data_IF_085318230617
#
_entry.id   IF_085318230617
#
_cell.length_a   1.000
_cell.length_b   1.000
_cell.length_c   1.000
_cell.angle_alpha   90.00
_cell.angle_beta   90.00
_cell.angle_gamma   90.00
#
_symmetry.space_group_name_H-M   'P 1'
#
loop_
_entity.id
_entity.type
_entity.pdbx_description
1 polymer ?
#
# COMPACT_ATOMS: atom_id res chain seq x y z
N UNK A 1 58.48 38.81 11.14
CA UNK A 1 57.09 39.64 11.77
C UNK A 1 56.25 39.71 12.91
N UNK A 2 55.85 40.65 12.78
CA UNK A 2 55.67 40.86 14.51
C UNK A 2 54.76 40.24 14.90
N UNK A 3 54.03 40.23 16.50
CA UNK A 3 53.41 39.55 16.70
C UNK A 3 51.58 39.91 15.68
N UNK A 4 51.44 40.77 16.11
CA UNK A 4 50.27 41.64 15.42
C UNK A 4 49.91 41.39 13.90
N UNK A 5 51.30 40.84 12.83
CA UNK A 5 51.19 40.60 11.84
C UNK A 5 50.22 39.02 11.62
N UNK A 6 50.82 38.48 12.69
CA UNK A 6 50.48 36.87 12.34
C UNK A 6 49.00 36.53 12.85
N UNK A 7 48.65 37.55 14.08
CA UNK A 7 46.93 37.49 14.45
C UNK A 7 46.27 38.06 13.25
N UNK A 8 46.49 38.82 12.80
CA UNK A 8 45.76 39.85 11.22
C UNK A 8 45.53 38.64 10.68
N UNK A 9 46.67 37.90 9.93
CA UNK A 9 46.56 36.90 9.04
C UNK A 9 45.69 35.38 9.30
N UNK A 10 45.67 35.42 10.65
CA UNK A 10 45.10 34.22 11.52
C UNK A 10 43.36 34.46 11.37
N UNK A 11 43.13 35.56 11.78
CA UNK A 11 42.04 35.98 11.73
C UNK A 11 41.27 36.65 10.12
N UNK A 12 42.03 36.54 9.75
CA UNK A 12 41.56 36.73 7.81
C UNK A 12 41.26 35.52 7.59
N UNK A 13 42.19 34.11 7.68
CA UNK A 13 42.25 32.94 7.29
C UNK A 13 40.85 32.43 7.98
N UNK A 14 40.98 32.60 9.31
CA UNK A 14 39.62 32.06 9.94
C UNK A 14 37.78 32.88 9.30
N UNK A 15 38.24 34.02 8.78
CA UNK A 15 37.35 34.38 8.40
C UNK A 15 36.90 34.30 7.19
N UNK A 16 38.05 33.64 6.40
CA UNK A 16 37.79 33.46 4.95
C UNK A 16 36.92 31.91 5.18
N UNK A 17 37.58 31.04 5.63
CA UNK A 17 37.06 29.67 6.19
C UNK A 17 35.22 29.83 7.05
N UNK A 18 34.99 30.39 7.31
CA UNK A 18 33.89 31.07 7.75
C UNK A 18 32.66 31.47 6.52
N UNK A 19 33.29 32.50 6.12
CA UNK A 19 32.75 33.04 4.37
C UNK A 19 32.35 31.49 3.95
N UNK A 20 33.53 30.63 3.50
CA UNK A 20 33.59 29.85 2.12
C UNK A 20 32.66 28.55 3.27
N UNK A 21 32.55 28.18 4.27
CA UNK A 21 31.72 27.27 4.93
C UNK A 21 30.65 27.63 4.75
N UNK A 22 30.37 28.92 4.93
CA UNK A 22 28.23 29.58 4.84
C UNK A 22 28.21 29.64 3.45
N UNK A 23 28.78 29.62 2.22
CA UNK A 23 28.40 29.44 0.96
C UNK A 23 28.30 28.07 0.53
N UNK A 24 29.43 27.04 1.19
CA UNK A 24 29.10 25.83 0.95
C UNK A 24 27.84 25.56 1.43
N UNK A 25 27.30 25.74 2.60
CA UNK A 25 26.42 25.48 3.55
C UNK A 25 24.74 25.98 2.24
N UNK A 26 24.79 27.10 2.00
CA UNK A 26 23.98 27.49 1.18
C UNK A 26 24.02 27.39 -0.27
N UNK A 27 25.01 26.85 -0.95
CA UNK A 27 25.11 25.85 -2.47
C UNK A 27 24.65 24.37 -1.47
N UNK A 28 24.87 23.87 -0.59
CA UNK A 28 24.27 22.86 -0.22
C UNK A 28 22.59 22.91 0.01
N UNK A 29 22.27 23.81 1.16
CA UNK A 29 21.08 24.20 1.16
C UNK A 29 19.95 24.74 -0.20
N UNK A 30 20.72 25.19 -1.20
CA UNK A 30 19.95 25.85 -2.73
C UNK A 30 19.79 25.00 -3.40
N UNK A 31 20.44 23.01 -3.36
CA UNK A 31 20.43 22.14 -3.94
C UNK A 31 19.56 21.75 -3.18
N UNK A 32 19.56 21.64 -1.80
CA UNK A 32 18.21 20.81 -0.83
C UNK A 32 17.23 21.39 -1.32
N UNK A 33 16.66 22.23 -1.82
CA UNK A 33 15.48 22.89 -2.18
C UNK A 33 15.09 21.87 -3.52
N UNK A 34 13.80 21.31 -3.36
CA UNK A 34 13.42 20.16 -4.41
C UNK A 34 13.62 21.46 -5.63
N UNK A 35 14.02 21.00 -7.12
CA UNK A 35 13.77 21.62 -7.95
C UNK A 35 12.38 22.47 -8.25
N UNK A 36 12.42 23.69 -8.34
CA UNK A 36 11.27 24.04 -8.44
C UNK A 36 9.97 22.91 -9.90
N UNK A 37 8.94 22.72 -8.67
CA UNK A 37 8.51 21.85 -9.28
C UNK A 37 7.39 21.92 -10.11
N UNK A 38 8.10 22.08 -11.76
CA UNK A 38 7.02 22.55 -13.00
C UNK A 38 5.72 22.36 -12.46
N UNK A 39 4.63 23.33 -11.99
CA UNK A 39 3.45 23.39 -11.80
C UNK A 39 2.80 21.99 -12.52
N UNK A 40 2.78 21.07 -12.17
CA UNK A 40 1.97 19.97 -12.58
C UNK A 40 0.57 19.72 -12.49
N UNK A 41 -0.17 20.69 -13.36
CA UNK A 41 -1.34 21.13 -13.38
C UNK A 41 -2.64 19.34 -12.96
N UNK A 42 -2.01 18.56 -13.39
CA UNK A 42 -3.10 17.24 -13.27
C UNK A 42 -2.05 16.13 -12.99
N UNK A 43 -3.36 15.35 -12.59
CA UNK A 43 -2.13 13.82 -12.60
C UNK A 43 -3.27 12.86 -12.77
N UNK A 44 -2.92 11.50 -12.98
CA UNK A 44 -3.32 10.16 -13.01
C UNK A 44 -2.63 9.19 -12.01
N UNK A 45 -2.97 9.65 -10.47
CA UNK A 45 -2.32 8.60 -9.78
C UNK A 45 -2.65 7.15 -9.48
N UNK A 46 -1.61 6.01 -9.65
CA UNK A 46 -2.03 4.63 -8.98
C UNK A 46 -1.42 4.44 -8.04
N UNK A 47 -2.55 4.21 -6.74
CA UNK A 47 -2.68 3.50 -5.23
C UNK A 47 -2.29 2.26 -5.21
N UNK A 48 -1.22 1.58 -5.04
CA UNK A 48 -1.04 -0.16 -5.45
C UNK A 48 -1.92 -0.44 -4.37
N UNK A 49 -1.93 -1.74 -4.30
CA UNK A 49 -2.29 -2.64 -2.55
C UNK A 49 -0.90 -3.05 -2.26
N UNK A 50 -1.13 -3.54 -0.97
CA UNK A 50 -0.32 -4.17 -0.08
C UNK A 50 0.77 -5.36 -0.71
N UNK A 51 2.20 -5.05 -0.31
CA UNK A 51 3.27 -5.80 -0.96
C UNK A 51 3.48 -5.21 -2.63
N UNK A 52 2.86 -4.27 -3.25
CA UNK A 52 3.19 -3.98 -4.70
C UNK A 52 3.71 -2.90 -4.90
N UNK A 53 4.47 -2.52 -3.96
CA UNK A 53 5.68 -1.19 -4.30
C UNK A 53 6.66 -2.00 -3.27
N UNK A 54 7.72 -1.22 -4.14
CA UNK A 54 8.50 -2.25 -3.90
C UNK A 54 9.57 -1.20 -2.74
N UNK A 55 10.48 -2.31 -2.02
CA UNK A 55 11.10 -1.96 -0.43
C UNK A 55 12.32 -1.83 -0.71
N UNK A 56 13.32 -1.04 -0.84
CA UNK A 56 14.78 -1.26 -1.42
C UNK A 56 15.77 -0.98 -0.10
N UNK A 57 16.96 -1.84 -0.04
CA UNK A 57 18.04 -1.05 0.74
C UNK A 57 18.82 0.44 0.66
N UNK A 58 18.65 0.79 1.75
CA UNK A 58 18.67 2.53 1.71
C UNK A 58 20.24 2.35 2.39
N UNK A 59 21.35 1.77 3.04
CA UNK A 59 22.25 1.87 3.71
C UNK A 59 23.39 1.91 2.77
N UNK A 60 24.50 1.91 3.06
CA UNK A 60 26.02 1.52 2.28
C UNK A 60 25.77 0.26 1.80
N UNK A 61 26.47 0.26 0.99
CA UNK A 61 26.88 -0.86 -0.16
C UNK A 61 27.90 -2.20 0.85
N UNK A 62 27.46 -3.26 1.10
CA UNK A 62 27.78 -4.18 1.74
C UNK A 62 27.50 -5.33 0.74
N UNK A 63 28.32 -6.74 1.73
CA UNK A 63 28.79 -7.50 0.58
C UNK A 63 26.84 -8.55 1.45
N UNK A 64 25.71 -8.41 1.28
CA UNK A 64 24.70 -8.71 1.31
C UNK A 64 23.55 -8.08 0.38
N UNK A 65 23.40 -6.87 0.61
CA UNK A 65 22.98 -5.54 -0.33
C UNK A 65 23.55 -4.66 -0.85
N UNK A 66 23.52 -4.36 -2.20
CA UNK A 66 23.67 -3.16 -2.78
C UNK A 66 22.89 -1.93 -2.40
N UNK A 67 23.49 -0.60 -2.17
CA UNK A 67 22.76 0.32 -1.87
C UNK A 67 21.61 0.83 -3.24
N UNK A 68 20.27 0.45 -3.01
CA UNK A 68 19.15 0.70 -3.94
C UNK A 68 18.50 -0.30 -4.28
N UNK A 69 19.25 -1.51 -3.89
CA UNK A 69 19.11 -2.79 -4.53
C UNK A 69 17.10 -3.24 -3.57
N UNK A 70 16.44 -4.04 -4.54
CA UNK A 70 14.96 -4.19 -3.59
C UNK A 70 15.50 -6.10 -2.63
N UNK A 71 15.05 -5.57 -1.47
CA UNK A 71 14.92 -6.40 -0.36
C UNK A 71 14.08 -7.53 -0.23
N UNK A 72 12.80 -7.00 -0.67
CA UNK A 72 11.38 -8.36 -0.95
C UNK A 72 11.74 -9.07 -2.57
N UNK A 73 11.04 -9.59 -2.75
CA UNK A 73 11.18 -10.17 -4.56
C UNK A 73 11.84 -9.20 -5.36
N UNK A 74 12.85 -9.94 -5.74
CA UNK A 74 13.49 -9.08 -7.29
C UNK A 74 12.64 -9.57 -8.26
N UNK A 75 11.58 -8.92 -8.92
CA UNK A 75 11.48 -9.65 -10.17
C UNK A 75 10.01 -10.03 -10.51
N UNK A 76 9.62 -10.62 -11.84
CA UNK A 76 7.83 -10.74 -11.81
C UNK A 76 8.22 -12.62 -12.00
N UNK A 77 7.38 -12.50 -11.17
CA UNK A 77 6.89 -14.64 -10.97
C UNK A 77 6.81 -14.73 -12.48
N UNK A 78 6.08 -14.26 -13.09
CA UNK A 78 5.91 -14.99 -14.65
C UNK A 78 7.12 -14.87 -15.55
N UNK A 79 8.12 -14.79 -14.95
CA UNK A 79 9.59 -14.48 -16.17
C UNK A 79 10.55 -15.51 -15.11
N UNK A 80 10.27 -15.92 -14.04
CA UNK A 80 11.69 -16.35 -13.55
C UNK A 80 12.10 -17.98 -14.23
N UNK A 81 13.86 -18.10 -14.54
CA UNK A 81 13.64 -19.51 -13.71
C UNK A 81 13.69 -19.97 -12.34
N UNK A 82 13.60 -21.26 -12.39
CA UNK A 82 13.71 -21.60 -10.81
C UNK A 82 14.71 -21.67 -9.87
N UNK A 83 15.54 -21.31 -10.80
CA UNK A 83 17.17 -20.85 -10.16
C UNK A 83 17.21 -19.09 -10.15
N UNK A 84 17.07 -18.92 -10.74
CA UNK A 84 16.44 -17.26 -9.95
C UNK A 84 15.85 -17.21 -9.22
N UNK A 85 14.56 -17.98 -9.21
CA UNK A 85 13.24 -18.17 -7.97
C UNK A 85 13.93 -18.17 -6.34
N UNK A 86 14.99 -19.63 -6.85
CA UNK A 86 15.89 -20.45 -6.10
C UNK A 86 17.01 -19.14 -4.92
N UNK A 87 17.64 -18.58 -5.87
CA UNK A 87 18.54 -17.42 -5.28
C UNK A 87 18.02 -16.34 -4.70
N UNK A 88 16.81 -15.48 -4.98
CA UNK A 88 15.94 -14.94 -4.42
C UNK A 88 15.65 -15.09 -3.38
N UNK A 89 14.41 -16.03 -3.23
CA UNK A 89 14.26 -16.40 -2.40
C UNK A 89 15.25 -16.84 -1.12
N UNK A 90 15.91 -17.66 -1.07
CA UNK A 90 17.96 -17.62 -0.04
C UNK A 90 17.77 -16.44 0.03
N UNK A 91 17.88 -15.48 -0.52
CA UNK A 91 18.47 -14.59 0.33
C UNK A 91 17.14 -13.36 0.91
N UNK A 92 16.36 -13.26 0.66
CA UNK A 92 15.42 -12.91 0.93
C UNK A 92 14.98 -13.62 2.12
N UNK A 93 14.86 -14.85 2.14
CA UNK A 93 14.37 -15.62 3.58
C UNK A 93 15.82 -15.29 4.74
N UNK A 94 17.10 -15.39 3.99
CA UNK A 94 18.42 -15.44 4.79
C UNK A 94 18.53 -13.77 5.91
N UNK A 95 17.63 -13.26 5.54
CA UNK A 95 17.94 -11.58 5.76
C UNK A 95 15.80 -10.79 5.87
N UNK A 96 14.89 -12.06 5.67
CA UNK A 96 13.58 -11.64 6.26
C UNK A 96 13.51 -10.81 7.70
N UNK A 97 13.96 -10.25 8.62
CA UNK A 97 14.14 -10.09 9.74
C UNK A 97 14.31 -8.12 9.14
N UNK A 98 14.71 -8.11 8.13
CA UNK A 98 15.16 -6.58 7.60
C UNK A 98 13.99 -6.05 7.86
N UNK A 99 12.87 -6.99 7.03
CA UNK A 99 11.07 -5.95 6.94
C UNK A 99 10.30 -6.35 8.34
N UNK A 100 11.39 -6.46 9.07
CA UNK A 100 10.57 -6.50 10.68
C UNK A 100 10.63 -4.88 10.90
N UNK A 101 8.97 -5.20 11.59
CA UNK A 101 8.88 -3.57 12.31
C UNK A 101 8.38 -3.88 14.12
N UNK A 102 8.38 -2.92 14.92
CA UNK A 102 8.82 -3.17 16.22
C UNK A 102 7.37 -3.44 16.85
N UNK A 103 7.11 -3.71 17.93
CA UNK A 103 5.88 -3.28 18.19
C UNK A 103 4.87 -2.27 18.20
N UNK A 104 5.14 -0.94 17.77
CA UNK A 104 4.85 0.59 17.86
C UNK A 104 4.19 0.23 16.44
N UNK A 105 4.69 -0.69 15.30
CA UNK A 105 4.58 -1.03 13.63
C UNK A 105 5.51 -0.20 12.90
N UNK A 106 6.94 0.43 13.98
CA UNK A 106 7.64 1.16 13.08
C UNK A 106 8.60 -0.03 12.51
N UNK A 107 9.40 0.29 11.41
CA UNK A 107 11.08 0.06 11.06
C UNK A 107 11.66 -0.28 12.04
N UNK A 108 11.98 -1.58 12.27
CA UNK A 108 13.55 -1.85 12.80
C UNK A 108 14.45 -1.14 12.43
N UNK A 109 14.64 -1.66 10.65
CA UNK A 109 15.98 -1.35 10.01
C UNK A 109 15.15 0.27 9.18
N UNK A 110 15.79 1.55 9.90
CA UNK A 110 15.69 1.97 9.06
C UNK A 110 16.59 2.74 7.86
N UNK A 111 17.07 1.69 7.37
CA UNK A 111 17.79 1.73 5.92
C UNK A 111 17.20 0.88 5.01
N UNK A 112 15.66 0.71 5.04
CA UNK A 112 15.21 -0.23 3.89
C UNK A 112 13.70 0.72 3.95
N UNK A 113 13.54 1.04 2.38
CA UNK A 113 12.70 1.82 2.52
C UNK A 113 12.11 2.22 1.16
N UNK A 114 11.48 3.09 0.65
CA UNK A 114 11.28 3.56 -0.84
C UNK A 114 12.77 4.32 -0.80
N UNK A 115 12.81 3.64 -2.92
CA UNK A 115 13.97 4.23 -3.20
C UNK A 115 13.22 6.23 -3.90
N UNK A 116 14.13 7.07 -3.50
CA UNK A 116 13.89 8.37 -3.33
C UNK A 116 15.30 8.68 -4.68
N UNK A 117 16.34 8.29 -4.59
CA UNK A 117 17.19 8.63 -5.53
C UNK A 117 17.17 7.47 -6.50
N UNK A 118 17.78 7.51 -7.90
CA UNK A 118 18.11 6.55 -8.62
C UNK A 118 19.64 6.64 -9.05
N UNK A 119 20.51 7.45 -8.50
CA UNK A 119 21.80 7.94 -8.76
C UNK A 119 22.76 6.55 -8.31
N UNK A 120 23.94 5.83 -9.21
CA UNK A 120 24.33 4.46 -9.24
C UNK A 120 23.56 3.09 -9.03
N UNK A 121 21.77 3.42 -9.07
CA UNK A 121 21.55 2.10 -9.14
C UNK A 121 21.60 1.78 -10.10
N UNK A 122 21.41 -0.01 -10.23
CA UNK A 122 20.66 -1.08 -11.27
C UNK A 122 19.82 -0.86 -11.58
N UNK A 123 19.37 -0.48 -13.30
CA UNK A 123 18.25 -0.20 -14.09
C UNK A 123 17.18 -1.01 -13.84
N UNK A 124 17.24 -2.11 -13.44
CA UNK A 124 16.29 -3.53 -13.39
C UNK A 124 15.41 -2.90 -11.42
N UNK A 125 16.51 -2.11 -10.56
CA UNK A 125 15.88 -1.88 -9.38
C UNK A 125 15.18 -0.71 -9.63
N UNK A 126 15.91 0.11 -10.50
CA UNK A 126 14.89 1.60 -10.98
C UNK A 126 13.34 1.34 -11.29
N UNK A 127 13.75 0.56 -12.34
CA UNK A 127 12.47 0.22 -13.01
C UNK A 127 11.59 -0.70 -11.92
N UNK A 128 11.37 -1.44 -11.80
CA UNK A 128 10.81 -1.82 -10.36
C UNK A 128 10.25 -0.96 -9.23
N UNK A 129 11.54 0.00 -8.73
CA UNK A 129 10.72 1.02 -7.98
C UNK A 129 9.83 2.12 -8.69
N UNK A 130 9.98 2.50 -9.79
CA UNK A 130 9.08 3.13 -10.67
C UNK A 130 7.45 2.57 -11.05
N UNK A 131 7.33 1.54 -11.07
CA UNK A 131 6.39 1.12 -12.23
C UNK A 131 5.70 -0.14 -11.46
N UNK A 132 6.72 -0.39 -9.55
CA UNK A 132 6.14 -1.87 -9.02
C UNK A 132 6.33 -2.61 -9.02
N UNK A 133 6.07 -3.82 -8.45
CA UNK A 133 6.28 -5.72 -8.64
C UNK A 133 6.02 -6.32 -9.65
N UNK A 134 5.03 -5.20 -10.25
CA UNK A 134 4.39 -6.18 -11.59
C UNK A 134 4.20 -5.94 -12.68
N UNK A 135 4.47 -6.24 -13.39
CA UNK A 135 4.34 -6.08 -15.18
C UNK A 135 3.10 -5.53 -15.17
N UNK A 136 2.00 -5.69 -14.54
CA UNK A 136 0.60 -5.28 -14.54
C UNK A 136 0.18 -3.81 -14.42
N UNK A 137 1.05 -3.07 -13.54
CA UNK A 137 1.20 -1.65 -13.14
C UNK A 137 2.07 -0.97 -14.21
N UNK A 138 2.84 -1.51 -14.39
CA UNK A 138 3.75 -1.23 -15.66
C UNK A 138 2.87 -1.02 -17.18
N UNK A 139 2.37 -1.86 -17.13
CA UNK A 139 2.02 -1.79 -18.75
C UNK A 139 0.74 -0.69 -18.61
N UNK A 140 -0.23 -0.57 -17.84
CA UNK A 140 -1.00 0.26 -17.30
C UNK A 140 -0.66 1.61 -17.10
N UNK A 141 0.06 1.99 -16.74
CA UNK A 141 1.08 3.17 -16.56
C UNK A 141 1.38 3.68 -18.28
N UNK A 142 2.28 2.64 -18.68
CA UNK A 142 2.87 2.93 -20.19
C UNK A 142 1.67 3.27 -21.39
N UNK A 143 0.34 2.81 -20.75
CA UNK A 143 -0.84 2.88 -21.92
C UNK A 143 -0.95 4.38 -21.28
N UNK A 144 -1.49 4.48 -20.09
CA UNK A 144 -1.96 5.98 -19.65
C UNK A 144 -0.95 7.05 -20.18
N UNK A 145 0.15 6.93 -19.72
CA UNK A 145 1.10 8.08 -20.27
C UNK A 145 1.56 8.25 -21.87
N UNK A 146 1.45 7.14 -22.43
CA UNK A 146 1.10 6.72 -24.05
C UNK A 146 0.05 7.64 -24.67
N UNK A 147 -1.20 7.93 -23.72
CA UNK A 147 -2.95 8.04 -24.29
C UNK A 147 -2.87 9.75 -23.70
N UNK A 148 -2.44 9.55 -22.69
CA UNK A 148 -2.92 10.88 -21.70
C UNK A 148 -1.46 12.04 -20.97
N UNK A 149 -0.35 10.98 -21.01
CA UNK A 149 1.03 11.66 -20.87
C UNK A 149 1.57 12.89 -20.91
N UNK A 150 2.23 13.99 -20.31
CA UNK A 150 3.14 14.98 -20.50
C UNK A 150 3.26 15.38 -22.09
N UNK A 151 3.88 14.06 -23.01
CA UNK A 151 3.82 14.66 -24.05
C UNK A 151 2.43 14.55 -25.81
N UNK A 152 1.48 14.29 -24.71
CA UNK A 152 0.21 14.57 -25.31
C UNK A 152 -0.42 15.72 -25.35
N UNK A 153 -1.58 15.95 -26.04
CA UNK A 153 -2.59 17.22 -25.84
C UNK A 153 -2.81 17.34 -24.22
N UNK A 154 -3.08 16.00 -23.93
CA UNK A 154 -4.04 16.01 -22.53
C UNK A 154 -2.81 16.46 -21.20
N UNK A 155 -1.21 16.23 -21.46
CA UNK A 155 -0.24 16.56 -20.34
C UNK A 155 -0.47 16.21 -18.98
N UNK A 156 -1.36 15.17 -18.58
CA UNK A 156 -1.57 14.38 -16.97
C UNK A 156 0.38 14.22 -16.77
N UNK A 157 0.52 13.94 -15.60
CA UNK A 157 1.24 13.01 -14.83
C UNK A 157 0.93 12.03 -14.25
N UNK A 158 1.69 10.89 -14.95
CA UNK A 158 1.53 9.51 -14.67
C UNK A 158 2.43 8.71 -13.80
N UNK A 159 2.01 8.43 -12.85
CA UNK A 159 2.73 7.29 -11.88
C UNK A 159 1.97 6.31 -10.65
N UNK A 160 2.85 5.67 -10.49
CA UNK A 160 2.52 4.85 -9.36
C UNK A 160 3.15 5.60 -8.13
N UNK A 161 1.86 5.83 -6.93
CA UNK A 161 2.13 6.15 -5.57
C UNK A 161 3.28 4.80 -4.71
N UNK A 162 4.05 5.06 -4.66
CA UNK A 162 4.75 3.75 -4.41
C UNK A 162 4.71 4.45 -2.23
N UNK A 163 4.81 3.58 -1.61
CA UNK A 163 4.50 3.58 -0.37
C UNK A 163 4.95 2.44 0.53
N UNK A 164 5.32 2.25 1.75
CA UNK A 164 5.46 1.43 2.36
C UNK A 164 4.41 0.82 3.48
N UNK A 165 4.17 -0.20 2.28
CA UNK A 165 2.98 -1.09 2.89
C UNK A 165 3.42 -1.89 4.09
N UNK A 166 4.50 -1.69 4.78
CA UNK A 166 4.20 -2.31 6.40
C UNK A 166 3.40 -1.35 7.67
N UNK A 167 3.76 0.23 7.12
CA UNK A 167 3.33 0.86 7.90
C UNK A 167 2.01 1.28 7.85
N UNK A 168 1.39 2.10 8.95
CA UNK A 168 -0.03 2.19 9.06
C UNK A 168 -0.36 3.58 8.05
N UNK A 169 -1.42 3.00 7.45
CA UNK A 169 -2.63 4.08 6.13
C UNK A 169 -2.40 4.97 6.60
N UNK A 170 -2.71 5.48 8.11
CA UNK A 170 -2.94 7.32 8.51
C UNK A 170 -1.72 7.68 7.95
N UNK A 171 -0.48 7.17 8.25
CA UNK A 171 1.14 7.43 7.49
C UNK A 171 1.16 8.00 6.09
N UNK A 172 0.20 6.40 5.04
CA UNK A 172 0.19 6.71 4.28
C UNK A 172 -0.41 7.54 3.06
N UNK A 173 -1.61 7.52 3.91
CA UNK A 173 -2.48 8.28 3.30
C UNK A 173 -2.31 9.76 3.60
N UNK A 174 -1.53 10.31 4.72
CA UNK A 174 -0.62 11.82 4.68
C UNK A 174 0.53 11.99 3.72
N UNK A 175 1.06 11.14 3.37
CA UNK A 175 1.89 11.18 2.27
C UNK A 175 1.55 11.28 0.64
N UNK A 176 0.10 10.75 1.15
CA UNK A 176 -0.85 10.80 -0.50
C UNK A 176 -1.16 12.10 -0.33
N UNK A 177 -1.87 12.99 0.30
CA UNK A 177 -2.40 13.98 0.49
C UNK A 177 -1.46 15.13 0.27
N UNK A 178 0.05 14.68 0.47
CA UNK A 178 0.98 15.98 0.04
C UNK A 178 1.30 15.99 -1.40
N UNK A 179 1.22 14.74 -2.02
CA UNK A 179 1.88 14.53 -3.61
C UNK A 179 0.33 14.96 -4.04
N UNK A 180 -1.08 14.83 -3.53
CA UNK A 180 -2.75 15.31 -3.84
C UNK A 180 -2.20 16.59 -3.94
N UNK A 181 -2.03 17.24 -3.00
CA UNK A 181 -1.55 18.88 -2.88
C UNK A 181 -0.79 19.91 -3.84
N UNK A 182 -0.21 19.08 -4.56
CA UNK A 182 0.96 19.25 -5.77
C UNK A 182 0.61 19.45 -7.13
N UNK A 183 -1.23 19.47 -6.71
CA UNK A 183 -1.59 19.41 -8.70
C UNK A 183 -2.75 20.11 -8.61
N UNK A 184 -2.84 21.29 -8.87
CA UNK A 184 -3.62 22.20 -8.58
C UNK A 184 -5.28 22.18 -9.35
N UNK A 185 -5.03 21.42 -10.61
CA UNK A 185 -6.34 21.43 -11.34
C UNK A 185 -6.76 20.09 -11.36
N UNK A 186 -6.23 19.14 -10.53
CA UNK A 186 -6.95 17.78 -9.97
C UNK A 186 -6.38 17.03 -10.15
N UNK A 187 -6.47 15.85 -9.48
CA UNK A 187 -6.12 14.65 -10.03
C UNK A 187 -7.29 13.20 -10.19
N UNK A 188 -6.96 12.64 -10.97
CA UNK A 188 -7.93 11.21 -10.99
C UNK A 188 -6.87 10.11 -10.38
N UNK A 189 -7.69 9.19 -9.49
CA UNK A 189 -7.12 8.61 -8.67
C UNK A 189 -7.58 6.89 -8.66
N UNK A 190 -6.64 6.01 -9.27
CA UNK A 190 -7.09 4.37 -9.59
C UNK A 190 -6.18 4.08 -7.86
N UNK A 191 -7.08 3.92 -7.15
CA UNK A 191 -6.94 2.86 -5.73
C UNK A 191 -7.09 1.18 -6.15
N UNK A 192 -6.00 0.41 -5.80
CA UNK A 192 -5.98 -0.85 -5.59
C UNK A 192 -5.79 -1.22 -4.61
N UNK A 193 -7.23 -2.40 -4.46
CA UNK A 193 -6.94 -3.33 -2.40
C UNK A 193 -7.12 -2.36 -1.58
N UNK A 194 -5.74 -2.30 -0.68
CA UNK A 194 -5.48 -1.24 0.16
C UNK A 194 -5.24 -0.37 -0.20
N UNK A 195 -4.81 0.11 -0.99
CA UNK A 195 -4.65 1.68 -1.94
C UNK A 195 -5.82 1.93 -2.24
N UNK A 196 -7.02 1.46 -2.12
CA UNK A 196 -8.09 2.36 -1.52
C UNK A 196 -8.33 3.09 -0.32
N UNK A 197 -8.16 2.38 1.07
CA UNK A 197 -7.69 2.97 1.96
C UNK A 197 -6.75 3.87 1.98
N UNK A 198 -6.09 3.83 1.75
CA UNK A 198 -4.53 5.27 1.99
C UNK A 198 -5.35 6.08 1.12
N UNK A 199 -6.29 5.97 0.04
CA UNK A 199 -7.07 7.44 -1.02
C UNK A 199 -8.28 7.49 0.01
N UNK A 200 -8.52 6.86 0.45
CA UNK A 200 -9.42 7.48 1.49
C UNK A 200 -9.45 8.36 3.00
N UNK A 201 -8.43 8.03 3.33
CA UNK A 201 -7.35 8.82 4.50
C UNK A 201 -6.83 9.95 3.62
N UNK A 202 -7.03 10.32 2.59
CA UNK A 202 -6.22 11.41 2.03
C UNK A 202 -6.84 12.53 2.01
N UNK A 203 -8.51 11.50 1.36
CA UNK A 203 -10.06 12.44 0.34
C UNK A 203 -9.81 12.67 2.25
N UNK A 204 -9.91 12.59 3.05
CA UNK A 204 -10.66 12.45 4.18
C UNK A 204 -9.97 14.13 4.87
N UNK A 205 -8.42 14.17 4.47
CA UNK A 205 -7.56 15.66 5.12
C UNK A 205 -7.92 16.18 3.86
N UNK A 206 -8.16 15.80 2.82
CA UNK A 206 -8.78 16.90 1.46
C UNK A 206 -10.17 17.47 1.82
N UNK A 207 -10.59 16.55 2.25
CA UNK A 207 -12.05 17.22 3.16
C UNK A 207 -12.09 18.12 3.95
N UNK A 208 -11.60 17.86 5.22
CA UNK A 208 -11.21 18.35 6.33
C UNK A 208 -10.65 19.90 5.94
N UNK A 209 -9.99 20.06 4.56
CA UNK A 209 -9.44 22.00 4.24
C UNK A 209 -10.35 22.16 3.27
N UNK A 210 -11.45 21.56 2.94
CA UNK A 210 -12.51 21.75 1.88
C UNK A 210 -12.14 21.99 0.40
N UNK A 211 -11.19 20.63 0.24
CA UNK A 211 -10.73 20.55 -0.96
C UNK A 211 -10.79 19.19 -1.38
N UNK A 212 -11.90 18.27 -1.28
CA UNK A 212 -12.16 17.64 -1.82
C UNK A 212 -12.25 17.08 -3.11
N UNK A 213 -12.97 18.24 -3.94
CA UNK A 213 -13.35 17.90 -5.38
C UNK A 213 -11.61 18.49 -6.23
N UNK A 214 -10.43 18.36 -5.48
CA UNK A 214 -9.34 18.15 -6.34
C UNK A 214 -9.56 16.60 -6.60
N UNK A 215 -9.75 15.77 -5.93
CA UNK A 215 -10.13 13.96 -6.48
C UNK A 215 -11.10 14.54 -7.74
N UNK A 216 -10.70 14.58 -9.11
CA UNK A 216 -11.64 14.81 -9.61
C UNK A 216 -12.87 13.27 -10.51
N UNK A 217 -11.86 12.43 -10.10
CA UNK A 217 -12.40 10.51 -9.60
C UNK A 217 -11.58 10.28 -9.39
N UNK A 218 -12.28 9.09 -8.60
CA UNK A 218 -11.69 8.19 -7.99
C UNK A 218 -12.13 6.53 -8.52
N UNK A 219 -11.55 5.62 -9.42
CA UNK A 219 -11.67 4.66 -9.53
C UNK A 219 -11.15 3.46 -8.28
N UNK A 220 -12.20 2.93 -8.07
CA UNK A 220 -11.65 2.41 -6.88
C UNK A 220 -11.68 0.98 -7.12
N UNK A 221 -10.47 0.02 -7.53
CA UNK A 221 -10.26 -0.81 -8.24
C UNK A 221 -10.19 -2.19 -6.92
N UNK A 222 -10.82 -3.21 -7.16
CA UNK A 222 -10.93 -4.62 -5.70
C UNK A 222 -10.89 -4.19 -4.87
N UNK A 223 -11.70 -2.77 -4.26
CA UNK A 223 -11.32 -2.47 -2.83
C UNK A 223 -11.52 -3.99 -1.62
N UNK A 224 -10.98 -3.23 -0.21
CA UNK A 224 -10.80 -4.22 0.83
C UNK A 224 -11.53 -2.81 1.88
N UNK A 225 -12.54 -2.32 2.14
CA UNK A 225 -13.10 -0.95 2.84
C UNK A 225 -13.36 -1.70 3.65
N UNK A 226 -14.05 -3.11 3.96
CA UNK A 226 -14.56 -3.61 5.44
C UNK A 226 -13.87 -4.42 5.68
N UNK A 227 -12.50 -4.62 5.10
CA UNK A 227 -11.56 -6.05 5.80
C UNK A 227 -12.15 -6.98 4.80
N UNK A 228 -10.72 -8.43 5.32
CA UNK A 228 -10.88 -9.43 4.68
C UNK A 228 -10.83 -10.57 5.78
N UNK A 229 -11.51 -11.54 6.04
CA UNK A 229 -11.25 -12.63 7.06
C UNK A 229 -9.74 -13.27 6.39
N UNK A 230 -9.16 -13.13 5.52
CA UNK A 230 -8.11 -13.59 4.80
C UNK A 230 -6.92 -12.68 5.59
N UNK A 231 -6.96 -11.43 5.80
CA UNK A 231 -6.17 -11.21 6.64
C UNK A 231 -5.95 -11.16 8.29
N UNK A 232 -7.25 -11.66 8.68
CA UNK A 232 -6.78 -12.37 9.75
C UNK A 232 -6.34 -14.04 10.36
N UNK A 233 -6.41 -14.37 8.91
CA UNK A 233 -5.99 -15.78 8.49
C UNK A 233 -4.31 -15.62 8.25
N UNK A 234 -4.38 -14.41 7.44
CA UNK A 234 -2.95 -14.34 7.33
C UNK A 234 -1.94 -13.87 8.47
N UNK A 235 -2.34 -12.83 9.22
CA UNK A 235 -1.88 -12.43 10.64
C UNK A 235 -1.33 -13.90 11.74
N UNK A 236 -2.32 -15.04 11.59
CA UNK A 236 -2.06 -15.87 12.37
C UNK A 236 -0.75 -16.94 11.91
N UNK A 237 -1.51 -17.39 10.73
CA UNK A 237 -0.39 -18.76 9.79
C UNK A 237 -0.01 -18.14 9.16
N UNK A 238 0.43 -17.04 8.67
CA UNK A 238 1.05 -16.71 7.03
C UNK A 238 1.14 -17.37 5.93
N UNK A 239 -0.15 -17.42 6.17
CA UNK A 239 -0.28 -18.55 4.62
C UNK A 239 -1.46 -17.72 4.26
N UNK A 240 -1.36 -18.00 2.68
CA UNK A 240 -2.46 -17.30 1.57
C UNK A 240 -3.31 -18.84 1.02
N UNK A 241 -4.68 -18.22 1.22
CA UNK A 241 -5.35 -19.35 0.47
C UNK A 241 -5.06 -19.85 -1.27
N UNK A 242 -4.93 -20.98 -1.07
CA UNK A 242 -5.15 -21.27 -3.15
C UNK A 242 -3.88 -21.20 -4.18
N UNK A 243 -2.80 -20.71 -3.20
CA UNK A 243 -1.61 -20.63 -4.16
C UNK A 243 -0.34 -21.84 -3.86
N UNK A 244 -0.63 -22.82 -4.65
CA UNK A 244 0.31 -23.75 -5.10
C UNK A 244 1.58 -23.54 -5.26
N UNK A 245 2.12 -22.75 -5.60
CA UNK A 245 3.53 -22.22 -5.34
C UNK A 245 3.59 -21.76 -4.00
N UNK A 246 3.63 -21.43 -3.27
CA UNK A 246 3.92 -20.69 -2.29
C UNK A 246 3.23 -22.10 -0.89
N UNK A 247 2.68 -23.21 -1.10
CA UNK A 247 2.41 -24.09 -0.69
C UNK A 247 3.77 -25.26 -0.34
N UNK A 248 4.14 -25.59 -1.83
CA UNK A 248 5.70 -25.97 -2.20
C UNK A 248 6.72 -25.08 -1.67
N UNK A 249 6.78 -24.32 -1.64
CA UNK A 249 7.93 -23.58 -0.74
C UNK A 249 7.50 -23.72 0.60
N UNK A 250 6.68 -23.31 1.03
CA UNK A 250 6.25 -23.49 2.49
C UNK A 250 6.81 -24.64 2.89
N UNK A 251 6.57 -25.94 2.37
CA UNK A 251 7.20 -27.47 2.55
C UNK A 251 8.54 -27.31 3.15
N UNK A 252 9.57 -26.44 2.25
CA UNK A 252 10.47 -26.42 2.46
C UNK A 252 11.22 -25.31 3.34
N UNK A 253 10.72 -23.99 3.55
CA UNK A 253 11.66 -23.24 3.76
C UNK A 253 10.67 -22.69 5.44
N UNK A 254 9.69 -23.13 5.12
CA UNK A 254 8.36 -22.74 6.04
C UNK A 254 7.93 -21.05 6.66
N UNK A 255 7.83 -20.66 5.08
CA UNK A 255 7.69 -19.19 4.28
C UNK A 255 5.84 -18.83 5.50
N UNK A 256 5.17 -19.47 5.73
CA UNK A 256 3.96 -19.08 6.73
C UNK A 256 4.44 -18.62 8.03
N UNK A 257 5.76 -19.27 8.85
CA UNK A 257 6.35 -18.82 9.85
C UNK A 257 6.68 -17.26 10.26
N UNK A 258 7.55 -17.59 8.78
CA UNK A 258 8.10 -15.80 8.68
C UNK A 258 7.25 -15.02 8.43
N UNK A 259 6.16 -15.43 7.45
CA UNK A 259 5.38 -14.25 7.48
C UNK A 259 4.56 -13.99 8.40
N UNK A 260 3.86 -14.74 9.60
CA UNK A 260 3.56 -14.51 10.29
C UNK A 260 4.32 -14.27 11.72
N UNK A 261 5.20 -14.16 11.72
CA UNK A 261 6.32 -13.17 12.36
C UNK A 261 6.18 -12.01 11.83
N UNK A 262 6.91 -11.46 10.56
CA UNK A 262 6.70 -10.31 10.12
C UNK A 262 5.54 -9.54 10.69
N UNK A 263 4.62 -10.15 9.89
CA UNK A 263 3.00 -9.23 9.47
C UNK A 263 2.37 -9.05 11.17
N UNK A 264 3.04 -9.71 11.88
CA UNK A 264 2.60 -8.91 13.18
C UNK A 264 3.01 -7.94 13.75
N UNK A 265 3.25 -7.35 13.24
CA UNK A 265 4.14 -5.58 13.60
C UNK A 265 3.28 -5.09 12.82
N UNK A 266 3.21 -5.23 11.31
CA UNK A 266 2.66 -3.83 10.49
C UNK A 266 1.06 -3.74 10.24
N UNK A 267 1.03 -2.45 11.25
CA UNK A 267 0.27 -2.00 11.60
C UNK A 267 -1.28 -2.08 10.04
N UNK A 268 -0.50 -1.73 8.74
CA UNK A 268 -1.71 -1.71 7.72
C UNK A 268 -2.19 -3.54 7.16
N UNK A 269 -1.58 -4.53 7.71
CA UNK A 269 -2.03 -5.86 7.99
C UNK A 269 -3.36 -5.70 9.37
N UNK A 270 -3.21 -5.20 10.08
CA UNK A 270 -4.36 -4.67 11.24
C UNK A 270 -5.57 -4.03 10.17
N UNK A 271 -5.01 -3.15 10.20
CA UNK A 271 -6.26 -2.27 8.88
C UNK A 271 -7.29 -3.00 7.89
N UNK A 272 -6.42 -4.14 7.45
CA UNK A 272 -6.75 -4.65 6.58
C UNK A 272 -8.04 -6.22 7.15
N UNK A 273 -8.02 -5.99 8.38
CA UNK A 273 -9.14 -6.98 9.45
C UNK A 273 -10.73 -6.68 9.50
N UNK A 274 -11.31 -7.36 9.74
CA UNK A 274 -12.75 -7.42 9.19
C UNK A 274 -13.18 -6.20 9.84
N UNK A 275 -14.29 -5.22 9.79
CA UNK A 275 -14.99 -3.84 10.33
C UNK A 275 -16.10 -4.57 10.96
N UNK A 276 -16.38 -3.32 11.67
CA UNK A 276 -18.36 -3.37 12.84
C UNK A 276 -18.94 -3.84 11.41
N UNK A 277 -18.67 -3.12 10.23
CA UNK A 277 -19.43 -3.22 9.04
C UNK A 277 -19.87 -4.29 8.32
N UNK A 278 -18.40 -5.19 8.11
CA UNK A 278 -18.18 -6.54 7.53
C UNK A 278 -19.25 -7.71 8.63
N UNK A 279 -18.99 -7.22 10.01
CA UNK A 279 -19.45 -8.24 10.80
C UNK A 279 -21.28 -7.91 10.80
N UNK A 280 -21.20 -6.57 10.50
CA UNK A 280 -22.99 -6.76 10.64
C UNK A 280 -23.39 -7.30 9.33
N UNK A 281 -23.21 -6.76 8.07
CA UNK A 281 -23.35 -7.49 7.10
C UNK A 281 -23.45 -9.05 7.15
N UNK A 282 -22.21 -9.39 7.62
CA UNK A 282 -22.22 -10.98 7.80
C UNK A 282 -22.61 -11.56 8.97
N UNK A 283 -23.52 -10.71 9.90
CA UNK A 283 -23.62 -11.54 11.42
C UNK A 283 -22.81 -12.17 12.10
N UNK A 284 -21.44 -11.70 11.93
CA UNK A 284 -20.27 -11.72 12.44
C UNK A 284 -19.37 -12.62 11.27
N UNK A 285 -17.67 -12.79 11.85
CA UNK A 285 -16.98 -13.27 10.64
C UNK A 285 -16.73 -14.45 11.57
N UNK A 286 -16.42 -15.46 12.87
CA UNK A 286 -16.10 -15.88 13.35
C UNK A 286 -17.50 -16.80 13.99
N UNK A 287 -16.89 -18.03 13.87
CA UNK A 287 -17.77 -19.16 14.83
C UNK A 287 -16.52 -19.66 15.88
N UNK A 288 -17.32 -20.71 16.42
CA UNK A 288 -16.70 -21.00 17.93
C UNK A 288 -16.59 -23.21 17.11
N UNK A 289 -16.45 -22.80 18.66
CA UNK A 289 -16.21 -24.71 18.13
C UNK A 289 -18.18 -25.10 17.90
N UNK A 290 -19.02 -25.26 18.51
CA UNK A 290 -20.17 -25.19 17.82
C UNK A 290 -21.28 -24.38 17.12
N UNK A 291 -20.20 -23.66 16.11
CA UNK A 291 -20.90 -23.58 14.88
C UNK A 291 -21.25 -21.79 15.40
N UNK A 292 -21.89 -21.03 16.46
CA UNK A 292 -22.07 -20.26 17.08
C UNK A 292 -21.51 -19.17 16.81
N UNK A 293 -22.40 -17.89 15.75
CA UNK A 293 -21.55 -16.83 15.07
C UNK A 293 -20.98 -15.81 16.32
N UNK A 294 -20.06 -15.48 16.44
CA UNK A 294 -19.31 -14.31 17.37
C UNK A 294 -19.65 -12.85 16.73
N UNK A 295 -20.37 -11.86 17.84
CA UNK A 295 -20.46 -10.84 17.10
C UNK A 295 -19.39 -10.03 16.96
N UNK A 296 -19.26 -8.80 16.48
CA UNK A 296 -18.18 -8.04 16.50
C UNK A 296 -16.88 -7.56 17.45
N UNK A 297 -18.00 -7.60 18.48
CA UNK A 297 -17.22 -7.25 19.85
C UNK A 297 -16.26 -8.60 20.45
N UNK A 298 -17.39 -9.37 19.93
CA UNK A 298 -16.63 -11.36 20.83
C UNK A 298 -15.74 -11.53 19.99
N UNK A 299 -15.72 -11.24 18.60
CA UNK A 299 -14.68 -11.66 17.68
C UNK A 299 -13.49 -11.10 17.80
N UNK A 300 -13.63 -9.46 17.85
CA UNK A 300 -12.14 -8.72 18.15
C UNK A 300 -11.76 -9.21 19.82
N UNK A 301 -12.90 -9.33 20.99
CA UNK A 301 -11.99 -9.77 21.87
C UNK A 301 -11.46 -11.05 22.03
N UNK A 302 -11.56 -11.97 21.09
CA UNK A 302 -11.26 -13.03 20.76
C UNK A 302 -9.44 -12.72 20.21
N UNK A 303 -9.42 -11.90 19.23
CA UNK A 303 -8.19 -11.39 18.56
C UNK A 303 -6.96 -10.89 19.41
N UNK A 304 -7.97 -9.86 20.48
CA UNK A 304 -7.21 -9.45 21.40
C UNK A 304 -6.62 -10.15 22.53
N UNK A 305 -7.37 -11.24 22.68
CA UNK A 305 -6.70 -12.53 23.43
C UNK A 305 -5.45 -13.22 23.16
N UNK A 306 -5.11 -12.85 21.68
CA UNK A 306 -4.42 -14.17 21.45
C UNK A 306 -2.79 -13.47 21.41
N UNK A 307 -1.94 -13.67 21.89
CA UNK A 307 -0.37 -13.17 22.66
C UNK A 307 0.17 -13.12 21.65
N UNK A 308 0.37 -13.77 20.56
CA UNK A 308 0.80 -14.04 19.18
C UNK A 308 0.44 -12.61 18.05
N UNK A 309 -0.84 -11.86 18.43
CA UNK A 309 -1.19 -10.73 18.42
C UNK A 309 -1.05 -9.50 18.50
N UNK A 310 -0.61 -8.52 17.85
CA UNK A 310 -0.23 -6.98 18.60
C UNK A 310 -1.86 -5.99 18.88
N UNK A 311 -2.05 -6.29 20.15
CA UNK A 311 -3.43 -5.45 20.35
C UNK A 311 -3.25 -4.00 19.98
N UNK A 312 -2.27 -3.40 20.45
CA UNK A 312 -2.27 -2.28 20.45
C UNK A 312 -2.55 -1.87 18.39
N UNK A 313 -1.65 -2.88 17.77
CA UNK A 313 -2.49 -2.59 16.45
C UNK A 313 -3.40 -2.86 15.94
N UNK A 314 -4.59 -3.40 16.69
CA UNK A 314 -5.51 -4.01 16.60
C UNK A 314 -7.03 -2.88 16.85
N UNK A 315 -6.35 -2.18 18.16
CA UNK A 315 -6.83 -1.12 18.56
C UNK A 315 -6.91 0.62 17.40
N UNK A 316 -5.32 0.57 16.86
CA UNK A 316 -5.54 1.62 15.53
C UNK A 316 -5.98 1.23 14.65
N UNK A 317 -5.68 -0.10 14.42
CA UNK A 317 -6.79 -0.39 12.87
C UNK A 317 -8.53 0.00 13.27
N UNK A 318 -8.95 -0.15 14.52
CA UNK A 318 -10.45 0.27 14.98
C UNK A 318 -10.66 1.55 14.96
N UNK A 319 -9.88 1.99 15.25
CA UNK A 319 -9.47 3.89 14.84
C UNK A 319 -9.75 4.26 13.88
N UNK A 320 -9.14 3.61 12.88
CA UNK A 320 -8.40 3.62 11.23
C UNK A 320 -9.88 3.85 11.06
N UNK A 321 -10.54 3.11 10.84
CA UNK A 321 -11.96 2.87 10.01
C UNK A 321 -12.85 4.09 11.05
N UNK A 322 -12.83 4.02 11.97
CA UNK A 322 -13.14 4.94 12.60
C UNK A 322 -13.51 6.21 11.87
N UNK A 323 -12.34 6.41 12.02
CA UNK A 323 -12.02 7.79 11.66
C UNK A 323 -12.11 8.28 9.80
N UNK A 324 -12.58 7.02 9.49
CA UNK A 324 -13.13 7.31 7.68
C UNK A 324 -14.31 7.99 7.90
N UNK A 325 -15.13 8.30 8.73
CA UNK A 325 -16.48 8.75 8.36
C UNK A 325 -16.49 10.45 9.01
N UNK A 326 -17.43 10.98 8.29
CA UNK A 326 -17.75 12.31 8.93
C UNK A 326 -18.72 12.65 9.04
N UNK A 327 -19.44 13.13 10.35
CA UNK A 327 -20.92 13.62 10.65
C UNK A 327 -21.70 11.79 10.40
N UNK A 328 -21.29 10.64 10.53
CA UNK A 328 -21.97 9.52 10.77
C UNK A 328 -21.76 9.23 9.24
N UNK A 329 -21.29 9.39 8.06
CA UNK A 329 -21.37 9.08 6.56
C UNK A 329 -19.77 8.87 6.38
N UNK A 330 -19.82 7.89 5.69
CA UNK A 330 -18.17 7.49 5.39
C UNK A 330 -17.56 8.22 4.25
N UNK A 331 -16.34 8.98 4.23
CA UNK A 331 -15.70 9.48 3.43
C UNK A 331 -16.18 9.44 1.71
N UNK A 332 -16.63 8.56 1.55
CA UNK A 332 -16.83 8.34 0.02
C UNK A 332 -17.81 8.98 -0.45
N UNK A 333 -19.04 9.37 0.70
CA UNK A 333 -20.11 10.03 0.23
C UNK A 333 -19.28 11.40 -0.44
N UNK A 334 -18.36 12.23 0.40
CA UNK A 334 -17.93 13.55 -0.15
C UNK A 334 -17.14 13.35 -1.44
N UNK A 335 -16.64 12.46 -2.03
CA UNK A 335 -15.85 11.87 -3.44
C UNK A 335 -17.22 12.12 -4.01
N UNK A 336 -17.13 13.26 -5.16
CA UNK A 336 -17.98 13.20 -6.38
C UNK A 336 -18.38 12.63 -7.46
N UNK A 337 -17.47 12.03 -8.31
CA UNK A 337 -17.19 10.98 -9.09
C UNK A 337 -16.35 9.98 -8.75
N UNK A 338 -16.80 8.69 -8.70
CA UNK A 338 -16.03 7.85 -8.07
C UNK A 338 -16.92 6.52 -8.92
N UNK A 339 -16.37 5.47 -9.15
CA UNK A 339 -16.43 4.05 -9.18
C UNK A 339 -16.08 2.79 -8.81
N UNK A 340 -16.69 1.90 -8.86
CA UNK A 340 -16.12 0.24 -7.95
C UNK A 340 -16.03 -0.27 -9.08
N UNK A 341 -15.06 -0.98 -9.33
CA UNK A 341 -14.40 -2.23 -9.93
C UNK A 341 -14.33 -3.77 -9.13
N UNK A 342 -15.25 -4.42 -8.85
CA UNK A 342 -15.25 -5.09 -7.97
C UNK A 342 -15.39 -6.81 -8.49
N UNK A 343 -14.14 -7.42 -8.01
CA UNK A 343 -14.19 -8.68 -8.56
C UNK A 343 -15.22 -9.89 -8.26
N UNK A 344 -15.56 -10.83 -8.67
CA UNK A 344 -16.67 -11.96 -7.95
C UNK A 344 -16.21 -13.15 -9.20
N UNK A 345 -17.31 -14.07 -8.85
CA UNK A 345 -17.49 -15.27 -9.78
C UNK A 345 -16.26 -16.75 -8.91
N UNK A 346 -15.67 -15.95 -7.73
CA UNK A 346 -14.54 -17.37 -7.11
C UNK A 346 -14.84 -17.32 -5.68
N UNK A 347 -15.04 -18.41 -5.11
CA UNK A 347 -15.18 -19.09 -3.47
C UNK A 347 -14.05 -17.92 -2.36
N UNK A 348 -14.67 -17.36 -1.83
CA UNK A 348 -13.83 -16.17 -1.39
C UNK A 348 -14.55 -16.60 0.67
N UNK A 349 -13.01 -16.82 1.27
CA UNK A 349 -13.41 -16.89 2.70
C UNK A 349 -14.62 -15.49 3.31
N UNK A 350 -15.75 -15.90 4.21
CA UNK A 350 -16.32 -15.39 4.71
C UNK A 350 -16.34 -14.73 6.13
N UNK A 351 -16.12 -16.21 6.71
CA UNK A 351 -16.24 -16.65 7.86
C UNK A 351 -14.87 -17.45 8.52
N UNK A 352 -14.10 -17.53 9.70
CA UNK A 352 -13.37 -18.34 10.42
C UNK A 352 -14.17 -18.69 11.82
N UNK A 353 -13.56 -20.35 11.33
CA UNK A 353 -13.69 -21.20 12.92
C UNK A 353 -12.59 -21.10 13.79
N UNK A 354 -12.68 -20.95 15.00
CA UNK A 354 -12.07 -20.82 16.10
C UNK A 354 -12.10 -21.82 16.67
N UNK A 355 -11.18 -22.18 17.49
CA UNK A 355 -11.14 -23.55 18.43
C UNK A 355 -10.55 -22.46 19.63
N UNK A 356 -12.11 -22.20 20.74
CA UNK A 356 -11.56 -21.28 22.22
C UNK A 356 -10.91 -21.99 23.08
N UNK A 357 -10.52 -23.71 23.23
CA UNK A 357 -9.67 -24.49 24.10
C UNK A 357 -8.16 -23.79 23.71
N UNK A 358 -7.94 -23.60 21.77
CA UNK A 358 -6.86 -23.64 21.24
C UNK A 358 -6.60 -22.37 20.83
N UNK A 359 -6.59 -21.22 21.21
CA UNK A 359 -5.95 -19.73 20.62
C UNK A 359 -5.27 -20.09 19.13
N UNK A 360 -4.65 -21.28 19.04
CA UNK A 360 -3.83 -21.71 17.86
C UNK A 360 -4.38 -21.74 16.61
N UNK A 361 -5.70 -22.70 16.78
CA UNK A 361 -6.24 -23.32 15.81
C UNK A 361 -7.36 -22.00 15.35
N UNK A 362 -7.38 -21.90 13.61
CA UNK A 362 -8.21 -21.08 13.29
C UNK A 362 -8.68 -21.61 11.72
N UNK A 363 -9.40 -21.89 11.07
CA UNK A 363 -9.48 -22.53 9.86
C UNK A 363 -10.47 -21.51 9.11
N UNK A 364 -10.87 -21.30 7.70
CA UNK A 364 -11.68 -21.09 6.98
C UNK A 364 -13.05 -21.83 7.40
N UNK A 365 -14.23 -21.29 7.28
CA UNK A 365 -15.53 -22.67 7.24
C UNK A 365 -16.43 -22.23 6.43
N UNK A 366 -16.72 -20.70 6.17
CA UNK A 366 -17.64 -20.28 4.90
C UNK A 366 -17.37 -19.69 3.92
N UNK A 367 -17.99 -19.89 3.20
CA UNK A 367 -17.33 -19.32 1.52
C UNK A 367 -18.55 -18.74 0.65
N UNK A 368 -18.59 -17.32 -0.02
CA UNK A 368 -19.47 -16.85 -0.62
C UNK A 368 -18.49 -16.10 -1.68
N UNK A 369 -19.45 -15.17 -2.74
CA UNK A 369 -18.88 -15.04 -3.77
C UNK A 369 -17.84 -13.83 -3.46
N UNK A 370 -16.52 -13.59 -4.25
CA UNK A 370 -15.59 -12.84 -4.09
C UNK A 370 -14.74 -12.95 -5.22
N UNK A 371 -13.81 -12.44 -5.12
CA UNK A 371 -12.35 -12.47 -5.89
C UNK A 371 -11.26 -13.28 -5.58
N UNK A 372 -11.36 -14.07 -4.72
CA UNK A 372 -10.68 -15.26 -3.62
C UNK A 372 -9.80 -14.72 -2.39
N UNK A 373 -9.85 -13.04 -2.54
CA UNK A 373 -8.90 -12.61 -1.59
C UNK A 373 -10.34 -11.71 -0.55
N UNK A 374 -10.86 -10.97 -1.48
CA UNK A 374 -11.72 -9.88 -1.05
C UNK A 374 -13.28 -10.70 -1.43
N UNK A 375 -13.74 -10.68 -0.02
CA UNK A 375 -15.52 -10.98 -0.49
C UNK A 375 -16.24 -9.66 -1.44
N UNK A 376 -16.96 -9.81 -2.05
CA UNK A 376 -17.90 -8.81 -2.58
C UNK A 376 -18.70 -7.92 -2.10
N UNK A 377 -19.58 -8.91 -1.37
CA UNK A 377 -20.78 -7.94 -0.48
C UNK A 377 -20.64 -7.52 0.38
N UNK A 378 -19.56 -8.32 1.16
CA UNK A 378 -19.27 -7.74 2.87
C UNK A 378 -17.83 -7.36 2.54
N UNK A 379 -16.83 -6.99 1.76
CA UNK A 379 -15.44 -6.53 1.70
C UNK A 379 -15.84 -5.44 0.98
N UNK A 380 -15.98 -5.97 -0.51
CA UNK A 380 -15.80 -4.69 -1.29
C UNK A 380 -16.72 -3.65 -1.51
N UNK A 381 -17.92 -4.31 -0.86
CA UNK A 381 -18.83 -3.32 -1.54
C UNK A 381 -18.96 -1.70 -0.32
N UNK A 382 -18.90 -1.04 -1.34
CA UNK A 382 -18.87 0.39 -0.39
C UNK A 382 -19.67 0.78 0.68
N UNK A 383 -18.96 1.81 1.90
CA UNK A 383 -20.23 1.60 2.65
C UNK A 383 -20.48 2.81 2.47
N UNK A 384 -21.26 3.89 1.13
CA UNK A 384 -21.35 5.07 0.92
C UNK A 384 -22.98 4.63 0.24
N UNK A 385 -23.60 5.74 0.20
CA UNK A 385 -24.53 5.78 -0.61
C UNK A 385 -23.94 5.99 -2.20
N UNK A 386 -24.41 5.27 -3.03
CA UNK A 386 -24.16 5.09 -4.47
C UNK A 386 -25.08 4.77 -5.77
N UNK A 387 -25.39 5.05 -6.71
CA UNK A 387 -25.95 4.94 -7.55
C UNK A 387 -25.73 2.89 -8.29
N UNK A 388 -26.23 2.34 -8.11
CA UNK A 388 -25.97 0.83 -8.81
C UNK A 388 -25.17 0.84 -10.01
N UNK A 389 -25.10 1.83 -11.10
CA UNK A 389 -24.43 1.94 -12.32
C UNK A 389 -22.99 2.57 -11.53
N UNK A 390 -22.79 2.87 -10.64
CA UNK A 390 -21.59 3.03 -9.94
C UNK A 390 -20.68 1.92 -9.88
N UNK A 391 -21.29 0.33 -9.65
CA UNK A 391 -20.65 -0.63 -9.26
C UNK A 391 -20.49 -1.88 -10.07
N UNK A 392 -19.54 -1.64 -10.56
CA UNK A 392 -19.09 -2.42 -11.79
C UNK A 392 -18.59 -3.84 -11.18
N UNK A 393 -19.05 -4.90 -11.72
CA UNK A 393 -18.93 -6.26 -11.38
C UNK A 393 -18.09 -7.06 -12.49
N UNK A 394 -16.51 -7.87 -12.31
CA UNK A 394 -15.94 -8.34 -13.11
C UNK A 394 -15.57 -9.88 -12.42
N UNK A 395 -15.84 -10.77 -13.57
CA UNK A 395 -15.94 -12.45 -13.04
C UNK A 395 -14.01 -12.24 -13.24
N UNK A 396 -13.22 -12.03 -12.60
CA UNK A 396 -12.00 -12.11 -12.40
C UNK A 396 -11.28 -12.54 -10.67
N UNK A 397 -10.45 -12.61 -10.58
CA UNK A 397 -9.35 -13.25 -9.40
C UNK A 397 -8.68 -11.75 -8.90
N UNK A 398 -8.39 -11.70 -7.83
CA UNK A 398 -7.75 -10.25 -7.17
C UNK A 398 -6.42 -10.08 -7.70
N UNK A 399 -5.65 -11.20 -7.97
CA UNK A 399 -4.32 -11.28 -8.52
C UNK A 399 -4.41 -10.66 -10.24
N UNK A 400 -5.24 -11.38 -10.61
CA UNK A 400 -5.25 -10.99 -12.31
C UNK A 400 -6.44 -10.19 -13.20
N UNK A 401 -6.91 -9.40 -12.15
CA UNK A 401 -7.43 -8.45 -12.49
C UNK A 401 -7.72 -7.59 -13.62
N UNK A 402 -6.33 -7.13 -13.30
CA UNK A 402 -5.90 -6.38 -15.04
C UNK A 402 -5.48 -7.37 -15.81
N UNK A 403 -5.83 -8.12 -16.13
CA UNK A 403 -5.98 -9.24 -17.46
C UNK A 403 -7.20 -9.26 -18.00
N UNK A 404 -8.40 -9.02 -17.43
CA UNK A 404 -9.31 -8.69 -17.78
C UNK A 404 -9.58 -7.92 -18.53
N UNK A 405 -9.73 -7.84 -19.84
CA UNK A 405 -10.18 -6.89 -20.70
C UNK A 405 -11.09 -5.97 -20.69
N UNK A 406 -12.19 -6.26 -20.24
CA UNK A 406 -13.40 -5.57 -20.36
C UNK A 406 -13.04 -4.67 -19.00
N UNK A 407 -12.48 -5.22 -18.04
CA UNK A 407 -12.11 -4.37 -16.67
C UNK A 407 -10.94 -2.94 -17.59
N UNK A 408 -10.17 -3.30 -18.52
CA UNK A 408 -9.12 -2.17 -18.76
C UNK A 408 -9.71 -1.43 -19.62
N UNK A 409 -10.83 -1.94 -20.67
CA UNK A 409 -11.60 -0.98 -21.23
C UNK A 409 -12.73 0.29 -20.55
N UNK A 410 -13.52 -0.54 -19.93
CA UNK A 410 -14.03 0.28 -19.06
C UNK A 410 -13.40 1.15 -18.05
N UNK A 411 -12.39 0.76 -17.29
CA UNK A 411 -11.42 2.04 -16.75
C UNK A 411 -10.80 2.98 -17.65
N UNK A 412 -10.52 2.56 -18.74
CA UNK A 412 -10.41 3.74 -19.60
C UNK A 412 -11.65 4.83 -20.37
N UNK A 413 -12.23 3.88 -20.39
CA UNK A 413 -13.63 4.79 -21.40
C UNK A 413 -14.20 5.49 -20.10
N UNK A 414 -13.93 5.41 -18.57
CA UNK A 414 -14.16 6.07 -17.75
C UNK A 414 -13.32 7.36 -17.54
N UNK A 415 -12.17 7.20 -17.59
CA UNK A 415 -10.98 8.34 -17.48
C UNK A 415 -11.37 9.03 -18.82
N UNK A 416 -11.71 8.54 -19.85
CA UNK A 416 -11.91 9.36 -21.29
C UNK A 416 -13.26 10.37 -20.93
N UNK A 417 -13.98 10.24 -20.37
CA UNK A 417 -14.89 10.75 -19.76
C UNK A 417 -14.77 12.26 -18.97
N UNK A 418 -13.86 12.18 -17.84
CA UNK A 418 -13.23 12.92 -17.56
C UNK A 418 -11.81 13.60 -17.86
N UNK A 419 -11.24 13.08 -18.69
CA UNK A 419 -10.32 13.85 -19.44
C UNK A 419 -10.81 14.92 -20.24
N UNK A 420 -11.67 14.52 -20.64
CA UNK A 420 -12.24 16.05 -21.45
C UNK A 420 -13.36 16.83 -20.81
N UNK A 421 -13.21 17.30 -19.49
CA UNK A 421 -14.00 17.79 -19.07
C UNK A 421 -12.65 19.27 -18.69
#
# INVERSE_FOLDING_TARGET
MTRKKVIIIRLLILSIAIICGSLLFLIRFKNSFPKEVENNEKAIIIVPGIGCSTLHYLGKTNNIYKHGECVFFRGNFDTWTLLELKNHAVKALANYKLLACNSNGEPIYKNIGLLENYDNVDPYDVEISKYGFSLFFKNLILYLENKYGKNTDYKYDIFLFNYDWRLDNNYNGERLYKVLKEYDDGVIIIGYSMGNLITLKAAKMLYEENDIDRIKLFLSTFPVYNGSTQAVYFLKKGTILHNSLFNILNKIYKLDLILAFLTRNYPSMYQLIPTKEFSKRNKGFMIDNNNLKLNYRQSMNYLKKDKNLNQKLINQAIKFHEDLYVNDKHILNYIKNKYFFIGCGYETSDTLKINRNNNKEISHHFFSDGDGTVNYKLSAYPPCECNSENILLFKTDHTNAYKNTDFLVELTDLINLYVWQ
#
